data_IF_162943278228
#
_entry.id   IF_162943278228
#
_cell.length_a   1.000
_cell.length_b   1.000
_cell.length_c   1.000
_cell.angle_alpha   90.00
_cell.angle_beta   90.00
_cell.angle_gamma   90.00
#
_symmetry.space_group_name_H-M   'P 1'
#
loop_
_entity.id
_entity.type
_entity.pdbx_description
1 polymer ?
#
# COMPACT_ATOMS: atom_id res chain seq x y z
N UNK A 1 10.75 2.21 4.69
CA UNK A 1 11.74 1.73 5.10
C UNK A 1 12.89 2.17 3.63
N UNK A 2 13.82 3.24 4.73
CA UNK A 2 15.25 4.05 4.31
C UNK A 2 16.34 2.23 4.13
N UNK A 3 16.97 2.44 3.04
CA UNK A 3 18.59 2.28 3.15
C UNK A 3 19.72 3.02 3.66
N UNK A 4 20.57 2.92 4.54
CA UNK A 4 20.99 3.87 5.50
C UNK A 4 22.78 2.36 5.22
N UNK A 5 23.84 3.32 4.87
CA UNK A 5 24.81 2.40 4.91
C UNK A 5 24.95 1.05 4.40
N UNK A 6 24.10 1.14 3.59
CA UNK A 6 23.58 -0.35 2.58
C UNK A 6 22.86 -1.39 3.70
N UNK A 7 22.11 -1.07 4.79
CA UNK A 7 21.48 -1.62 5.52
C UNK A 7 19.59 -1.13 5.56
N UNK A 8 19.03 -2.21 5.50
CA UNK A 8 17.40 -1.82 5.55
C UNK A 8 17.63 -1.16 6.85
N UNK A 9 16.51 0.18 6.92
CA UNK A 9 16.30 0.87 8.38
C UNK A 9 15.44 1.50 8.37
N UNK A 10 15.04 1.01 9.74
CA UNK A 10 13.15 1.87 9.93
C UNK A 10 13.32 3.04 10.79
N UNK A 11 12.87 4.20 10.58
CA UNK A 11 13.16 5.45 11.71
C UNK A 11 12.40 5.67 12.55
N UNK A 12 11.73 5.84 13.46
CA UNK A 12 10.44 6.35 14.24
C UNK A 12 10.75 7.53 15.30
N UNK A 13 9.92 8.12 14.93
CA UNK A 13 9.72 9.29 15.98
C UNK A 13 8.92 8.71 16.94
N UNK A 14 9.51 8.78 18.14
CA UNK A 14 9.03 8.50 19.26
C UNK A 14 7.78 9.24 20.13
N UNK A 15 7.93 10.31 19.39
CA UNK A 15 6.80 11.64 19.98
C UNK A 15 5.18 11.74 19.45
N UNK A 16 4.89 11.26 18.70
CA UNK A 16 3.89 10.93 18.56
C UNK A 16 3.10 9.10 18.29
N UNK A 17 4.34 8.57 18.66
CA UNK A 17 3.82 6.83 18.67
C UNK A 17 2.88 6.42 19.48
N UNK A 18 2.15 5.77 18.58
CA UNK A 18 0.93 4.98 19.55
C UNK A 18 1.00 3.67 19.42
N UNK A 19 0.97 2.80 20.17
CA UNK A 19 0.66 1.23 19.98
C UNK A 19 0.00 0.51 18.89
N UNK A 20 -1.59 0.97 17.88
CA UNK A 20 -1.53 0.29 17.76
C UNK A 20 -1.05 0.63 15.97
N UNK A 21 -0.92 2.26 16.08
CA UNK A 21 0.35 2.85 15.15
C UNK A 21 1.37 1.74 14.91
N UNK A 22 2.20 2.37 15.70
CA UNK A 22 3.37 0.99 15.94
C UNK A 22 3.55 -0.30 15.03
N UNK A 23 2.43 -0.91 16.09
CA UNK A 23 1.88 -2.30 14.98
C UNK A 23 1.70 -2.37 14.06
N UNK A 24 0.66 -1.11 13.19
CA UNK A 24 0.13 -1.10 11.78
C UNK A 24 1.85 -0.81 10.80
N UNK A 25 2.18 -0.19 11.25
CA UNK A 25 3.72 0.79 11.02
C UNK A 25 4.69 -0.95 10.58
N UNK A 26 5.17 -1.75 11.93
CA UNK A 26 5.48 -2.88 11.85
C UNK A 26 5.40 -4.14 10.78
N UNK A 27 3.94 -4.30 11.06
CA UNK A 27 2.99 -5.27 9.69
C UNK A 27 3.35 -4.45 8.51
N UNK A 28 3.25 -3.11 7.97
CA UNK A 28 3.60 -2.43 6.96
C UNK A 28 5.13 -2.82 6.34
N UNK A 29 6.27 -2.55 7.16
CA UNK A 29 7.36 -2.15 6.72
C UNK A 29 7.66 -3.11 6.99
N UNK A 30 7.86 -4.09 7.76
CA UNK A 30 7.85 -5.37 8.42
C UNK A 30 7.45 -6.44 7.91
N UNK A 31 6.60 -6.82 7.87
CA UNK A 31 5.71 -7.79 7.49
C UNK A 31 5.36 -7.57 6.50
N UNK A 32 5.41 -6.49 5.34
CA UNK A 32 4.98 -6.58 4.01
C UNK A 32 6.61 -6.12 3.46
N UNK A 33 7.06 -5.09 2.71
CA UNK A 33 7.86 -4.66 2.65
C UNK A 33 9.50 -4.90 2.65
N UNK A 34 10.10 -5.63 3.95
CA UNK A 34 11.15 -6.28 4.17
C UNK A 34 10.79 -8.29 3.82
N UNK A 35 10.20 -8.82 4.27
CA UNK A 35 9.52 -10.13 3.85
C UNK A 35 9.67 -9.82 2.45
N UNK A 36 8.57 -9.49 1.98
CA UNK A 36 8.59 -9.48 0.07
C UNK A 36 9.77 -9.36 -0.69
N UNK A 37 10.83 -8.12 0.20
CA UNK A 37 12.01 -7.99 -0.41
C UNK A 37 12.90 -9.08 -0.22
N UNK A 38 13.36 -9.47 0.98
CA UNK A 38 13.97 -10.73 1.08
C UNK A 38 13.98 -12.17 0.01
N UNK A 39 12.22 -12.12 -0.19
CA UNK A 39 11.95 -13.25 -0.90
C UNK A 39 12.12 -13.09 -2.67
N UNK A 40 11.70 -11.52 -2.79
CA UNK A 40 12.29 -11.21 -4.49
C UNK A 40 13.21 -11.16 -4.54
N UNK A 41 14.57 -11.19 -3.37
CA UNK A 41 15.78 -11.38 -4.23
C UNK A 41 16.64 -12.60 -4.49
N UNK A 42 15.50 -13.75 -3.71
CA UNK A 42 15.93 -14.63 -4.26
C UNK A 42 15.05 -15.40 -5.78
N UNK A 43 14.28 -15.06 -5.95
CA UNK A 43 13.67 -14.80 -7.35
C UNK A 43 14.21 -14.87 -8.39
N UNK A 44 14.13 -15.68 -9.86
CA UNK A 44 14.71 -15.40 -11.05
C UNK A 44 14.73 -14.10 -11.22
N UNK A 45 13.16 -13.04 -10.88
CA UNK A 45 13.01 -11.78 -11.36
C UNK A 45 13.56 -11.20 -10.74
N UNK A 46 14.38 -11.29 -9.73
CA UNK A 46 14.14 -9.75 -9.10
C UNK A 46 15.14 -8.54 -9.15
N UNK A 47 15.97 -9.00 -10.58
CA UNK A 47 16.84 -8.03 -11.33
C UNK A 47 16.01 -7.31 -11.97
N UNK A 48 16.21 -6.23 -12.96
CA UNK A 48 15.70 -5.79 -14.19
C UNK A 48 15.69 -6.41 -15.49
N UNK A 49 16.53 -7.16 -15.58
CA UNK A 49 16.48 -8.16 -16.83
C UNK A 49 15.86 -9.43 -16.63
N UNK A 50 15.84 -10.15 -15.53
CA UNK A 50 14.76 -11.36 -14.85
C UNK A 50 12.96 -10.31 -14.50
N UNK A 51 12.43 -9.31 -14.72
CA UNK A 51 11.59 -9.06 -14.96
C UNK A 51 10.87 -8.80 -16.17
N UNK A 52 12.13 -8.08 -17.16
CA UNK A 52 11.65 -7.87 -18.34
C UNK A 52 11.72 -9.53 -19.25
N UNK A 53 12.39 -10.03 -18.94
CA UNK A 53 12.39 -11.68 -19.18
C UNK A 53 11.32 -12.40 -19.30
N UNK A 54 10.50 -12.12 -17.92
CA UNK A 54 9.15 -12.96 -17.35
C UNK A 54 8.14 -12.23 -18.12
N UNK A 55 8.35 -10.84 -18.59
CA UNK A 55 7.22 -9.81 -19.13
C UNK A 55 6.24 -9.24 -17.72
N UNK A 56 7.09 -9.18 -16.36
CA UNK A 56 6.16 -8.69 -15.24
C UNK A 56 5.51 -7.52 -15.44
N UNK A 57 4.31 -7.16 -14.68
CA UNK A 57 3.87 -6.07 -14.23
C UNK A 57 4.45 -5.52 -13.27
N UNK A 58 4.08 -4.06 -12.95
CA UNK A 58 4.55 -3.27 -12.04
C UNK A 58 3.72 -3.63 -10.73
N UNK A 59 5.39 -4.27 -10.02
CA UNK A 59 4.62 -4.25 -8.99
C UNK A 59 3.59 -3.42 -7.33
N UNK A 60 3.88 -2.38 -8.43
CA UNK A 60 2.30 -1.40 -7.91
C UNK A 60 1.04 -1.39 -8.69
N UNK A 61 0.01 -1.64 -8.37
CA UNK A 61 -0.16 -0.82 -7.14
C UNK A 61 -0.25 -2.17 -5.88
N UNK A 62 0.29 -3.89 -5.93
CA UNK A 62 0.05 -4.44 -5.45
C UNK A 62 0.93 -4.11 -4.19
N UNK A 63 2.08 -4.24 -4.03
CA UNK A 63 3.10 -4.19 -2.43
C UNK A 63 2.83 -2.62 -2.08
N UNK A 64 1.93 -1.60 -2.21
CA UNK A 64 1.99 -0.67 -1.55
C UNK A 64 -0.01 -0.77 -1.30
N UNK A 65 -0.44 -1.78 -1.89
CA UNK A 65 -1.64 -2.02 -1.23
C UNK A 65 -1.64 -2.70 -0.15
N UNK A 66 -0.67 -4.10 -0.30
CA UNK A 66 -0.77 -5.02 0.74
C UNK A 66 -0.36 -4.37 2.20
N UNK A 67 0.79 -3.69 1.77
CA UNK A 67 1.65 -2.90 2.94
C UNK A 67 0.53 -1.85 3.97
N UNK A 68 -0.41 -1.16 2.87
CA UNK A 68 -1.77 -0.25 3.57
C UNK A 68 -2.55 -1.38 4.33
N UNK A 69 -2.75 -2.03 4.06
CA UNK A 69 -3.81 -2.97 3.79
C UNK A 69 -3.45 -3.78 5.33
N UNK A 70 -2.01 -4.42 5.91
CA UNK A 70 -1.51 -4.73 6.96
C UNK A 70 -1.33 -3.89 7.66
N UNK A 71 -1.33 -2.57 7.25
CA UNK A 71 -1.09 -1.76 8.52
C UNK A 71 -2.56 -1.34 9.48
N UNK A 72 -3.64 -2.05 8.56
CA UNK A 72 -4.82 -1.91 9.50
C UNK A 72 -5.58 -2.80 10.05
N UNK A 73 -5.29 -4.08 9.24
CA UNK A 73 -5.83 -5.75 9.42
C UNK A 73 -6.27 -6.03 10.93
N UNK A 74 -5.46 -5.26 12.44
CA UNK A 74 -5.81 -5.94 13.44
C UNK A 74 -6.63 -4.45 14.66
N UNK A 75 -6.70 -3.22 13.19
CA UNK A 75 -7.46 -2.34 14.46
C UNK A 75 -8.67 -2.61 14.53
N UNK A 76 -9.43 -1.95 15.78
CA UNK A 76 -10.62 -2.23 16.24
C UNK A 76 -11.82 -1.45 14.86
N UNK A 77 -11.72 -0.74 14.61
CA UNK A 77 -11.90 0.06 13.55
C UNK A 77 -10.98 0.19 12.25
N UNK A 78 -10.89 -0.68 11.48
CA UNK A 78 -10.07 -0.63 10.18
C UNK A 78 -9.89 0.29 9.49
N UNK A 79 -10.59 1.28 9.31
CA UNK A 79 -10.95 2.10 8.42
C UNK A 79 -9.80 2.50 7.16
N UNK A 80 -10.45 2.58 6.33
CA UNK A 80 -9.26 3.05 5.38
C UNK A 80 -9.11 4.89 4.76
N UNK A 81 -9.84 5.51 5.51
CA UNK A 81 -10.15 6.83 5.19
C UNK A 81 -8.55 7.81 5.21
N UNK A 82 -7.56 7.31 5.65
CA UNK A 82 -6.31 7.92 5.24
C UNK A 82 -5.77 7.76 3.79
N UNK A 83 -5.93 6.32 3.42
CA UNK A 83 -5.79 5.76 1.86
C UNK A 83 -6.72 6.64 0.90
N UNK A 84 -7.87 7.21 1.49
CA UNK A 84 -9.19 7.55 1.40
C UNK A 84 -8.74 9.06 0.76
N UNK A 85 -8.36 9.86 1.96
CA UNK A 85 -8.01 11.18 2.08
C UNK A 85 -5.95 11.38 1.46
N UNK A 86 -5.59 10.68 1.56
CA UNK A 86 -4.23 11.14 0.28
C UNK A 86 -4.69 10.87 -1.25
N UNK A 87 -5.64 9.94 -1.56
CA UNK A 87 -5.92 9.81 -2.78
C UNK A 87 -6.99 11.07 -3.31
N UNK A 88 -7.61 11.65 -2.15
CA UNK A 88 -8.24 12.88 -2.40
C UNK A 88 -7.69 14.14 -2.81
N UNK A 89 -6.58 14.16 -1.84
CA UNK A 89 -5.82 15.23 -1.64
C UNK A 89 -4.97 15.77 -2.84
N UNK A 90 -4.80 13.95 -3.48
CA UNK A 90 -3.75 13.93 -4.69
C UNK A 90 -4.59 14.82 -6.09
N UNK A 91 -5.78 13.73 -5.79
CA UNK A 91 -6.96 14.62 -6.98
C UNK A 91 -7.13 15.74 -6.89
N UNK A 92 -7.21 16.64 -6.22
CA UNK A 92 -7.74 18.20 -5.93
C UNK A 92 -6.34 19.12 -6.18
N UNK A 93 -5.28 18.22 -5.80
CA UNK A 93 -3.99 19.24 -6.00
C UNK A 93 -3.65 19.02 -7.26
N UNK A 94 -4.05 17.99 -8.55
CA UNK A 94 -3.89 18.32 -9.80
C UNK A 94 -4.53 19.40 -10.11
N UNK A 95 -5.89 20.12 -9.86
CA UNK A 95 -6.29 21.11 -10.37
C UNK A 95 -6.53 22.02 -9.69
N UNK A 96 -5.74 22.25 -8.54
CA UNK A 96 -5.67 23.65 -7.06
C UNK A 96 -4.45 24.31 -7.24
N UNK A 97 -4.24 25.00 -6.40
CA UNK A 97 -3.24 25.77 -6.05
C UNK A 97 -3.11 24.85 -4.72
N UNK A 98 -1.71 25.25 -4.06
CA UNK A 98 -1.53 25.03 -2.35
C UNK A 98 -2.31 25.41 -1.60
N UNK A 99 -2.54 26.73 -2.03
CA UNK A 99 -3.70 27.59 -0.91
C UNK A 99 -5.00 27.24 -0.89
N UNK A 100 -5.58 26.86 -2.28
CA UNK A 100 -7.06 26.12 -2.61
C UNK A 100 -6.92 24.57 -1.35
N UNK A 101 -6.36 23.75 -1.94
CA UNK A 101 -6.02 22.79 -1.60
C UNK A 101 -6.08 22.67 0.24
N UNK A 102 -5.25 23.63 0.71
CA UNK A 102 -5.05 23.78 2.20
C UNK A 102 -6.54 24.35 2.35
N UNK A 103 -7.16 24.97 2.18
CA UNK A 103 -8.39 25.45 2.51
C UNK A 103 -9.57 24.14 1.99
N UNK A 104 -9.35 23.20 1.17
CA UNK A 104 -10.33 22.22 0.44
C UNK A 104 -10.47 20.93 1.57
N UNK A 105 -8.82 20.51 1.67
CA UNK A 105 -8.73 20.12 3.22
C UNK A 105 -9.73 20.20 4.46
N UNK A 106 -9.86 21.46 4.76
CA UNK A 106 -10.23 21.61 5.85
C UNK A 106 -11.45 21.04 6.59
N UNK A 107 -12.49 20.60 5.43
CA UNK A 107 -13.39 19.77 5.88
C UNK A 107 -13.15 18.72 6.52
N UNK A 108 -12.23 17.98 6.21
CA UNK A 108 -11.61 16.58 6.38
C UNK A 108 -10.66 16.74 7.91
N UNK A 109 -9.80 17.40 7.75
CA UNK A 109 -8.40 17.65 9.09
C UNK A 109 -8.95 18.94 9.47
N UNK A 110 -9.22 19.32 10.66
CA UNK A 110 -9.16 20.53 11.22
C UNK A 110 -7.58 21.27 11.50
N UNK A 111 -6.84 20.47 11.56
CA UNK A 111 -5.66 21.07 12.47
C UNK A 111 -4.66 21.27 10.97
N UNK A 112 -4.36 22.78 11.20
CA UNK A 112 -3.72 23.18 10.06
C UNK A 112 -2.41 22.56 9.78
N UNK A 113 -1.79 22.57 10.74
CA UNK A 113 0.05 22.15 10.75
C UNK A 113 -0.15 20.37 10.08
N UNK A 114 -1.80 19.48 10.26
CA UNK A 114 -1.55 18.02 9.78
C UNK A 114 -1.84 18.76 7.98
N UNK A 115 -3.21 19.46 7.97
CA UNK A 115 -3.34 19.96 6.51
C UNK A 115 -2.40 20.07 5.69
N UNK A 116 -1.22 20.79 5.98
CA UNK A 116 0.07 21.54 5.84
C UNK A 116 1.19 20.56 4.74
N UNK A 117 1.25 19.31 6.06
CA UNK A 117 1.84 17.84 6.04
C UNK A 117 1.07 17.36 4.36
N UNK A 118 0.09 17.05 4.47
CA UNK A 118 -1.10 16.90 2.99
C UNK A 118 -0.74 17.72 1.90
N UNK A 119 -0.51 18.65 2.08
CA UNK A 119 -0.53 19.66 0.80
C UNK A 119 0.54 19.92 0.69
N UNK A 120 1.80 19.59 1.12
CA UNK A 120 3.26 19.77 1.23
C UNK A 120 3.77 18.03 0.20
N UNK A 121 3.03 16.81 1.15
CA UNK A 121 3.59 15.73 0.13
C UNK A 121 2.61 15.50 -1.23
N UNK A 122 1.58 15.98 -1.56
CA UNK A 122 1.12 16.15 -2.91
C UNK A 122 1.64 17.24 -3.89
N UNK A 123 1.94 18.28 -3.46
CA UNK A 123 2.62 19.35 -3.81
C UNK A 123 4.05 19.51 -3.97
N UNK A 124 5.03 18.56 -3.33
CA UNK A 124 6.31 18.53 -3.33
C UNK A 124 7.18 18.58 -4.76
N UNK A 125 8.28 19.12 -5.01
CA UNK A 125 8.92 19.33 -6.39
C UNK A 125 8.14 19.98 -7.15
N UNK A 126 7.12 20.51 -7.10
CA UNK A 126 6.85 21.91 -7.51
C UNK A 126 7.35 23.15 -7.01
N UNK A 127 7.93 23.80 -8.82
CA UNK A 127 8.48 25.43 -8.66
C UNK A 127 7.64 26.38 -7.98
N UNK A 128 6.54 26.39 -8.91
CA UNK A 128 5.00 27.46 -8.65
C UNK A 128 4.36 26.49 -8.20
N UNK A 129 4.00 27.02 -6.76
CA UNK A 129 2.60 26.39 -5.79
C UNK A 129 1.31 26.82 -6.64
N UNK A 130 1.26 28.08 -6.96
CA UNK A 130 0.00 28.79 -7.14
C UNK A 130 -0.77 27.60 -8.61
N UNK A 131 -0.24 27.20 -9.45
CA UNK A 131 -0.06 26.24 -10.23
C UNK A 131 -0.75 25.12 -10.08
N UNK A 132 -1.78 24.24 -10.86
CA UNK A 132 -2.54 23.20 -10.82
C UNK A 132 -0.89 22.03 -11.09
N UNK A 133 -1.41 20.99 -10.56
CA UNK A 133 -0.30 19.70 -10.57
C UNK A 133 -0.10 19.39 -9.27
N UNK A 134 0.27 18.51 -8.86
CA UNK A 134 0.82 16.98 -8.60
C UNK A 134 1.77 15.73 -8.39
N UNK A 135 2.52 14.98 -6.76
CA UNK A 135 2.94 14.40 -7.41
C UNK A 135 2.17 12.81 -6.63
N UNK A 136 1.91 12.14 -7.43
CA UNK A 136 0.46 11.34 -7.48
C UNK A 136 1.11 9.85 -6.65
N UNK A 137 2.33 10.05 -6.36
CA UNK A 137 2.36 8.67 -5.70
C UNK A 137 1.29 7.95 -4.82
N UNK A 138 1.02 8.88 -4.07
CA UNK A 138 0.31 8.69 -2.58
C UNK A 138 -0.89 7.87 -2.88
N UNK A 139 -1.47 8.15 -4.35
CA UNK A 139 -2.61 7.71 -5.06
C UNK A 139 -2.79 5.65 -4.97
N UNK A 140 -0.99 5.14 -5.17
CA UNK A 140 -0.96 4.31 -5.19
C UNK A 140 -1.48 3.58 -3.54
N UNK A 141 -1.61 3.95 -2.57
CA UNK A 141 -1.95 3.30 -1.65
C UNK A 141 -3.44 2.89 -1.42
N UNK A 142 -4.25 3.62 -1.75
CA UNK A 142 -5.98 3.40 -1.99
C UNK A 142 -6.10 2.29 -3.25
N UNK A 143 -5.61 2.55 -4.14
CA UNK A 143 -6.07 2.32 -5.06
C UNK A 143 -5.43 0.60 -5.01
N UNK A 144 -4.49 0.32 -4.70
CA UNK A 144 -3.79 -1.13 -4.46
C UNK A 144 -4.65 -1.84 -3.20
N UNK A 145 -5.18 -1.06 -2.45
CA UNK A 145 -6.30 -1.78 -1.47
C UNK A 145 -7.30 -1.98 -1.95
N UNK A 146 -7.71 -1.21 -2.81
CA UNK A 146 -9.29 -1.68 -3.67
C UNK A 146 -9.19 -2.95 -4.26
N UNK A 147 -7.60 -2.85 -5.00
CA UNK A 147 -7.39 -4.12 -6.18
C UNK A 147 -7.20 -5.61 -5.45
N UNK A 148 -6.58 -5.11 -4.16
CA UNK A 148 -6.50 -6.33 -3.18
C UNK A 148 -8.01 -7.24 -2.78
N UNK A 149 -8.89 -6.25 -2.68
CA UNK A 149 -9.91 -6.48 -1.81
C UNK A 149 -10.71 -7.19 -3.10
N UNK A 150 -10.90 -6.34 -4.24
CA UNK A 150 -11.69 -6.77 -5.42
C UNK A 150 -11.41 -8.22 -5.33
N UNK A 151 -10.35 -8.63 -5.04
CA UNK A 151 -9.54 -10.00 -5.58
C UNK A 151 -9.17 -10.78 -4.44
N UNK A 152 -9.59 -10.75 -3.07
CA UNK A 152 -9.41 -11.26 -1.73
C UNK A 152 -9.41 -12.96 -2.18
N UNK A 153 -10.62 -13.18 -2.67
CA UNK A 153 -11.01 -14.34 -2.33
C UNK A 153 -10.48 -15.42 -3.97
N UNK A 154 -9.27 -15.09 -4.65
CA UNK A 154 -8.98 -15.61 -5.20
C UNK A 154 -7.51 -14.84 -5.90
N UNK A 155 -7.00 -14.28 -4.48
CA UNK A 155 -5.40 -14.54 -4.42
C UNK A 155 -4.93 -15.37 -3.37
N UNK A 156 -3.96 -16.02 -4.30
CA UNK A 156 -2.98 -17.16 -3.23
C UNK A 156 -2.20 -15.95 -2.41
N UNK A 157 -2.61 -15.80 -1.21
CA UNK A 157 -1.64 -14.94 -0.39
C UNK A 157 -0.71 -15.51 -0.13
N UNK A 158 -0.28 -16.20 0.14
CA UNK A 158 0.51 -17.43 0.68
C UNK A 158 1.96 -17.27 -0.37
N UNK A 159 1.15 -17.85 -1.38
CA UNK A 159 2.51 -17.76 -2.75
C UNK A 159 2.29 -16.28 -3.03
N UNK A 160 1.42 -15.46 -3.65
CA UNK A 160 2.45 -14.30 -3.67
C UNK A 160 3.06 -13.48 -2.74
N UNK A 161 3.07 -13.60 -1.28
CA UNK A 161 4.33 -13.09 -0.23
C UNK A 161 5.67 -13.54 -0.84
N UNK A 162 5.33 -15.05 -0.45
CA UNK A 162 6.06 -16.05 -1.30
C UNK A 162 7.44 -15.22 -2.49
N UNK A 163 6.30 -15.21 -3.66
CA UNK A 163 7.02 -14.87 -4.95
C UNK A 163 7.57 -13.44 -4.79
N UNK A 164 7.38 -12.38 -3.78
CA UNK A 164 8.23 -11.45 -3.26
C UNK A 164 7.25 -10.51 -4.10
N UNK A 165 8.50 -9.38 -4.13
CA UNK A 165 7.89 -7.93 -4.85
C UNK A 165 7.05 -8.12 -6.44
N UNK A 166 6.30 -8.74 -6.57
CA UNK A 166 5.13 -9.14 -7.76
C UNK A 166 3.81 -8.32 -8.00
N UNK A 167 3.20 -8.37 -9.44
CA UNK A 167 1.77 -7.92 -9.60
C UNK A 167 0.64 -9.40 -8.91
N UNK A 168 0.13 -8.83 -7.93
CA UNK A 168 -1.42 -10.17 -7.81
C UNK A 168 -1.66 -10.97 -9.07
N UNK A 169 -1.42 -10.43 -10.26
CA UNK A 169 -1.82 -10.61 -11.51
C UNK A 169 -1.07 -12.16 -11.89
N UNK A 170 0.31 -11.63 -11.78
CA UNK A 170 1.68 -12.53 -12.43
C UNK A 170 1.45 -13.70 -10.91
N UNK A 171 0.58 -14.11 -10.22
CA UNK A 171 0.56 -15.39 -9.25
C UNK A 171 0.98 -16.48 -9.88
N UNK A 172 -0.33 -16.82 -10.97
CA UNK A 172 -0.26 -17.84 -11.69
C UNK A 172 0.78 -18.15 -12.60
N UNK A 173 1.28 -17.13 -13.13
CA UNK A 173 2.12 -17.43 -14.66
C UNK A 173 3.69 -17.67 -13.30
N UNK A 174 3.93 -16.81 -12.75
CA UNK A 174 5.20 -17.16 -11.85
C UNK A 174 5.29 -18.20 -10.74
N UNK A 175 4.17 -19.12 -10.48
CA UNK A 175 4.16 -20.44 -9.88
C UNK A 175 5.23 -21.57 -10.50
N UNK A 176 5.10 -21.54 -11.55
CA UNK A 176 5.97 -22.43 -12.27
C UNK A 176 7.62 -22.36 -11.68
N UNK A 177 7.33 -21.22 -12.04
CA UNK A 177 9.42 -20.58 -11.40
C UNK A 177 10.06 -20.54 -10.69
N UNK A 178 9.19 -20.30 -9.51
CA UNK A 178 9.28 -19.93 -8.12
C UNK A 178 10.45 -20.56 -7.43
N UNK A 179 11.30 -19.60 -6.79
CA UNK A 179 11.90 -20.57 -6.15
C UNK A 179 11.33 -20.23 -4.68
N UNK A 180 10.88 -21.47 -3.71
CA UNK A 180 9.60 -21.07 -3.00
C UNK A 180 10.76 -21.64 -1.14
N UNK A 181 12.10 -22.64 -2.08
CA UNK A 181 12.19 -23.17 -0.71
C UNK A 181 13.45 -21.98 0.40
N UNK A 182 12.62 -21.99 1.66
CA UNK A 182 13.11 -20.98 2.67
C UNK A 182 12.55 -19.66 2.72
N UNK A 183 11.38 -19.43 1.56
CA UNK A 183 10.89 -18.04 1.50
C UNK A 183 10.14 -18.33 2.72
N UNK A 184 9.63 -16.93 3.30
CA UNK A 184 9.06 -16.34 4.18
C UNK A 184 7.57 -15.88 4.01
N UNK A 185 6.90 -16.18 4.92
CA UNK A 185 5.12 -15.53 5.36
C UNK A 185 5.45 -14.77 5.91
N UNK A 186 4.44 -13.75 6.52
CA UNK A 186 3.96 -13.00 7.96
C UNK A 186 3.73 -13.74 8.43
N UNK A 187 3.99 -13.64 9.75
CA UNK A 187 3.03 -14.50 10.66
C UNK A 187 1.63 -14.41 11.32
N UNK A 188 1.12 -13.03 10.57
CA UNK A 188 -0.37 -13.20 10.68
C UNK A 188 -0.88 -13.50 9.36
N UNK A 189 -0.22 -13.93 8.63
CA UNK A 189 -0.88 -14.84 7.35
C UNK A 189 -1.12 -16.15 7.63
N UNK A 190 -0.30 -17.17 8.77
CA UNK A 190 -0.21 -17.97 9.18
C UNK A 190 -1.70 -18.88 8.68
N UNK A 191 -2.35 -17.98 9.75
CA UNK A 191 -3.97 -18.62 10.27
C UNK A 191 -4.83 -17.83 9.12
N UNK A 192 -5.08 -18.35 7.82
CA UNK A 192 -5.48 -17.83 6.57
C UNK A 192 -7.06 -17.58 6.75
N UNK A 193 -7.56 -18.20 7.67
CA UNK A 193 -8.99 -17.82 7.78
C UNK A 193 -8.68 -17.25 8.84
N UNK A 194 -8.65 -16.79 9.61
CA UNK A 194 -7.98 -15.31 10.33
C UNK A 194 -7.81 -14.41 9.63
N UNK A 195 -6.94 -14.31 8.56
CA UNK A 195 -6.66 -13.39 7.47
C UNK A 195 -7.47 -12.97 7.07
N UNK A 196 -8.53 -13.79 6.22
CA UNK A 196 -9.44 -13.84 5.50
C UNK A 196 -10.71 -13.06 6.16
N UNK A 197 -10.74 -13.48 7.54
CA UNK A 197 -12.03 -12.69 8.20
C UNK A 197 -11.79 -11.37 8.27
N UNK A 198 -10.17 -10.88 8.85
CA UNK A 198 -10.00 -9.75 8.90
C UNK A 198 -10.25 -8.70 7.38
N UNK A 199 -10.11 -9.45 6.37
CA UNK A 199 -9.93 -9.09 5.03
C UNK A 199 -11.64 -8.78 4.95
N UNK A 200 -12.88 -9.20 5.31
CA UNK A 200 -14.04 -9.11 5.46
C UNK A 200 -14.54 -8.15 6.30
N UNK A 201 -13.77 -7.98 7.44
CA UNK A 201 -13.71 -6.91 8.26
C UNK A 201 -13.33 -5.86 8.16
N UNK A 202 -12.74 -5.27 7.62
CA UNK A 202 -11.91 -4.31 6.47
C UNK A 202 -13.05 -4.21 5.46
N UNK A 203 -13.96 -4.41 4.37
CA UNK A 203 -14.98 -4.64 4.03
C UNK A 203 -15.76 -4.15 4.26
N UNK A 204 -16.58 -4.60 5.56
CA UNK A 204 -17.73 -4.19 6.78
C UNK A 204 -17.83 -2.88 7.01
N UNK A 205 -16.52 -3.04 7.75
CA UNK A 205 -16.39 -1.19 8.29
C UNK A 205 -16.48 -0.04 7.12
N UNK A 206 -16.18 -0.02 6.47
CA UNK A 206 -16.01 0.70 5.24
C UNK A 206 -17.14 0.57 4.21
N UNK A 207 -17.63 -0.41 4.07
CA UNK A 207 -18.93 -0.64 3.95
C UNK A 207 -19.05 -0.62 2.32
N UNK A 208 -17.60 -1.42 1.97
CA UNK A 208 -17.62 -2.36 0.18
C UNK A 208 -18.51 -3.19 0.25
N UNK A 209 -18.69 -3.14 -1.29
CA UNK A 209 -19.84 -4.35 -1.57
C UNK A 209 -18.48 -4.57 -2.95
N UNK A 210 -18.47 -6.06 -2.91
CA UNK A 210 -18.06 -6.70 -4.03
C UNK A 210 -18.32 -6.03 -5.64
N UNK A 211 -19.71 -5.62 -6.02
CA UNK A 211 -20.68 -4.96 -6.88
C UNK A 211 -19.66 -3.70 -7.25
N UNK A 212 -19.56 -2.77 -6.34
CA UNK A 212 -19.10 -1.25 -6.33
C UNK A 212 -17.67 -1.65 -6.62
N UNK A 213 -16.51 -2.78 -5.97
CA UNK A 213 -15.64 -2.91 -6.64
C UNK A 213 -15.08 -2.96 -7.92
N UNK A 214 -15.99 -4.26 -8.52
CA UNK A 214 -15.96 -4.53 -10.07
C UNK A 214 -16.08 -3.15 -10.56
N UNK A 215 -17.11 -2.36 -10.13
CA UNK A 215 -17.60 -1.80 -11.20
C UNK A 215 -16.71 -0.46 -10.91
N UNK A 216 -16.20 -0.07 -10.00
CA UNK A 216 -15.09 1.09 -9.84
C UNK A 216 -13.41 1.15 -10.00
N UNK A 217 -13.37 -0.17 -10.49
CA UNK A 217 -11.47 -0.87 -11.08
C UNK A 217 -11.77 -1.57 -12.40
N UNK A 218 -10.72 -1.03 -12.99
CA UNK A 218 -10.69 -2.20 -14.15
C UNK A 218 -10.59 -3.64 -13.82
N UNK A 219 -11.10 -4.38 -14.91
CA UNK A 219 -10.45 -6.05 -14.81
C UNK A 219 -9.33 -6.53 -14.78
#
# INVERSE_FOLDING_TARGET
>A
MSVENSRPTLSINLLGARQHWLEGMLRHEIGTHYIRGVNDARQPWHGSEGRKQFGLRPANPTEEGLASLHSVLFRKQPYLWRAALLYYTVSCASKSSFSELFHSLQQFVQDPSVRWEYCVRAKRGQKDTTEPGCFSKDQVYLDGILRILRHRHTIDFPLLASLGKVSYEDVEVLRKFAQLENTRIPHFMHDLNKYQNQLCHIMETNQLSDEELRQALPD
#
